data_IF_808310259578
#
_entry.id   IF_808310259578
#
_cell.length_a   1.000
_cell.length_b   1.000
_cell.length_c   1.000
_cell.angle_alpha   90.00
_cell.angle_beta   90.00
_cell.angle_gamma   90.00
#
_symmetry.space_group_name_H-M   'P 1'
#
loop_
_entity.id
_entity.type
_entity.pdbx_description
1 polymer ?
#
# COMPACT_ATOMS: atom_id res chain seq x y z
N UNK A 1 33.41 11.10 -4.13
CA UNK A 1 33.33 12.69 -4.28
C UNK A 1 31.69 12.71 -3.94
N UNK A 2 31.67 13.40 -2.80
CA UNK A 2 30.37 13.43 -1.92
C UNK A 2 29.76 14.81 -2.45
N UNK A 3 28.16 14.73 -2.67
CA UNK A 3 27.56 16.17 -3.18
C UNK A 3 28.08 17.32 -3.18
N UNK A 4 28.75 17.33 -1.55
CA UNK A 4 29.19 18.89 -1.08
C UNK A 4 30.68 18.94 -1.94
N UNK A 5 31.13 18.01 -2.01
CA UNK A 5 32.34 18.21 -2.64
C UNK A 5 32.49 18.97 -4.14
N UNK A 6 31.30 18.23 -4.57
CA UNK A 6 31.17 18.27 -6.23
C UNK A 6 30.30 19.79 -6.49
N UNK A 7 29.38 20.36 -4.86
CA UNK A 7 29.10 21.97 -4.99
C UNK A 7 30.42 22.53 -4.70
N UNK A 8 30.83 22.44 -3.75
CA UNK A 8 32.30 23.23 -3.17
C UNK A 8 33.17 23.42 -4.59
N UNK A 9 33.61 22.29 -5.88
CA UNK A 9 34.05 22.39 -6.82
C UNK A 9 33.68 23.75 -7.45
N UNK A 10 32.34 23.28 -8.08
CA UNK A 10 31.99 24.65 -8.91
C UNK A 10 32.11 26.19 -7.87
N UNK A 11 31.50 26.42 -7.22
CA UNK A 11 31.86 27.55 -5.99
C UNK A 11 32.51 28.34 -5.43
N UNK A 12 33.59 26.76 -6.22
CA UNK A 12 35.08 27.24 -5.43
C UNK A 12 35.82 28.29 -6.95
N UNK A 13 35.21 27.67 -8.10
CA UNK A 13 35.16 28.51 -9.77
C UNK A 13 35.12 29.75 -9.24
N UNK A 14 33.86 29.95 -9.08
CA UNK A 14 33.30 31.98 -8.45
C UNK A 14 34.63 32.14 -7.15
N UNK A 15 35.19 31.44 -6.67
CA UNK A 15 36.55 31.89 -5.46
C UNK A 15 35.67 32.12 -4.05
N UNK A 16 34.11 31.13 -4.06
CA UNK A 16 33.42 30.88 -2.54
C UNK A 16 34.38 29.29 -2.30
N UNK A 17 34.65 29.58 -1.12
CA UNK A 17 35.01 28.93 -0.10
C UNK A 17 34.20 28.40 1.20
N UNK A 18 33.14 29.23 1.55
CA UNK A 18 32.52 29.33 3.01
C UNK A 18 31.83 27.77 2.88
N UNK A 19 32.09 27.05 3.89
CA UNK A 19 31.77 26.08 4.14
C UNK A 19 30.12 26.11 4.60
N UNK A 20 29.19 27.36 4.94
CA UNK A 20 27.98 27.52 5.31
C UNK A 20 27.30 27.35 4.23
N UNK A 21 27.90 28.58 3.14
CA UNK A 21 27.32 28.98 1.77
C UNK A 21 26.95 27.76 1.18
N UNK A 22 28.35 26.71 1.33
CA UNK A 22 27.99 25.67 0.21
C UNK A 22 27.42 24.45 0.72
N UNK A 23 26.75 24.72 2.43
CA UNK A 23 25.85 23.82 2.66
C UNK A 23 24.41 24.00 2.24
N UNK A 24 24.11 25.49 2.74
CA UNK A 24 23.36 26.20 2.06
C UNK A 24 22.68 25.73 0.36
N UNK A 25 23.65 26.21 -0.38
CA UNK A 25 23.40 26.07 -1.65
C UNK A 25 22.94 24.27 -1.92
N UNK A 26 23.88 23.16 -1.37
CA UNK A 26 23.68 22.28 -1.78
C UNK A 26 22.32 21.75 -0.59
N UNK A 27 21.77 22.32 0.05
CA UNK A 27 20.79 22.16 0.60
C UNK A 27 19.17 22.35 -0.18
N UNK A 28 19.76 23.36 -0.88
CA UNK A 28 18.36 24.27 -1.93
C UNK A 28 18.41 22.94 -3.02
N UNK A 29 19.40 23.11 -3.47
CA UNK A 29 19.79 22.00 -5.02
C UNK A 29 18.92 20.63 -4.53
N UNK A 30 19.25 20.37 -3.37
CA UNK A 30 18.50 19.03 -2.56
C UNK A 30 17.41 18.27 -2.49
N UNK A 31 16.38 19.64 -2.49
CA UNK A 31 15.13 19.79 -2.28
C UNK A 31 14.01 20.03 -3.27
N UNK A 32 13.52 18.85 -3.34
CA UNK A 32 12.75 18.18 -4.60
C UNK A 32 11.46 19.56 -4.26
N UNK A 33 10.71 20.03 -3.46
CA UNK A 33 9.84 20.97 -3.78
C UNK A 33 10.01 21.88 -3.72
N UNK A 34 11.29 22.86 -4.08
CA UNK A 34 11.49 23.94 -4.81
C UNK A 34 11.70 23.63 -6.21
N UNK A 35 10.88 24.37 -6.96
CA UNK A 35 10.68 24.45 -9.04
C UNK A 35 12.44 24.72 -8.93
N UNK A 36 12.62 24.43 -10.40
CA UNK A 36 14.56 25.43 -10.92
C UNK A 36 14.13 26.83 -10.73
N UNK A 37 12.93 27.11 -10.91
CA UNK A 37 13.06 28.85 -11.21
C UNK A 37 13.68 29.33 -9.56
N UNK A 38 12.64 28.87 -8.66
CA UNK A 38 12.65 29.20 -7.20
C UNK A 38 14.36 29.02 -6.74
N UNK A 39 14.82 27.92 -7.01
CA UNK A 39 16.44 27.28 -6.96
C UNK A 39 17.13 28.61 -7.52
N UNK A 40 17.08 28.86 -8.54
CA UNK A 40 17.77 29.72 -9.49
C UNK A 40 17.44 31.24 -8.71
N UNK A 41 16.72 31.54 -8.41
CA UNK A 41 16.53 33.07 -7.82
C UNK A 41 17.09 33.23 -6.06
N UNK A 42 16.79 31.60 -5.43
CA UNK A 42 17.22 31.51 -3.95
C UNK A 42 19.11 31.66 -4.09
N UNK A 43 19.55 30.44 -4.76
CA UNK A 43 20.84 31.07 -5.11
C UNK A 43 21.68 32.34 -5.85
N UNK A 44 20.68 33.03 -6.79
CA UNK A 44 21.60 34.31 -7.15
C UNK A 44 21.11 35.07 -5.93
N UNK A 45 19.88 34.60 -5.11
CA UNK A 45 20.27 35.92 -3.68
C UNK A 45 21.61 35.84 -3.35
N UNK A 46 22.06 34.48 -2.79
CA UNK A 46 23.17 33.71 -2.14
C UNK A 46 25.03 34.49 -2.40
N UNK A 47 24.35 34.33 -3.86
CA UNK A 47 25.52 33.96 -4.57
C UNK A 47 25.77 35.78 -5.27
N UNK A 48 24.75 36.50 -5.33
CA UNK A 48 24.69 37.79 -5.54
C UNK A 48 25.89 38.73 -4.75
N UNK A 49 25.79 38.46 -3.32
CA UNK A 49 26.38 38.59 -2.57
C UNK A 49 28.18 38.82 -2.43
N UNK A 50 28.68 38.11 -3.27
CA UNK A 50 30.06 37.20 -3.48
C UNK A 50 30.50 37.93 -4.93
N UNK A 51 29.28 37.98 -6.19
CA UNK A 51 29.92 37.75 -7.15
C UNK A 51 28.39 38.55 -7.85
N UNK A 52 29.58 39.93 -7.93
CA UNK A 52 28.00 41.02 -8.61
C UNK A 52 27.71 40.70 -10.75
N UNK A 53 28.98 40.28 -10.88
CA UNK A 53 28.66 39.51 -12.35
C UNK A 53 27.54 38.73 -12.52
N UNK A 54 26.80 39.04 -13.15
CA UNK A 54 25.51 37.92 -13.91
C UNK A 54 25.84 37.39 -14.82
N UNK A 55 26.81 37.79 -15.77
CA UNK A 55 27.47 36.71 -16.79
C UNK A 55 28.33 35.48 -16.68
N UNK A 56 29.21 35.50 -15.05
CA UNK A 56 29.47 34.39 -14.63
C UNK A 56 28.61 33.95 -13.83
N UNK A 57 27.93 34.19 -13.15
CA UNK A 57 26.88 33.37 -12.30
C UNK A 57 25.54 33.30 -12.93
N UNK A 58 25.21 33.33 -14.00
CA UNK A 58 24.59 32.51 -14.80
C UNK A 58 24.66 31.43 -15.35
N UNK A 59 26.40 31.06 -15.88
CA UNK A 59 26.81 29.67 -16.59
C UNK A 59 27.04 28.87 -15.08
N UNK A 60 27.41 29.32 -14.44
CA UNK A 60 27.74 28.30 -12.69
C UNK A 60 26.62 27.70 -12.26
N UNK A 61 25.27 28.88 -12.37
CA UNK A 61 24.24 28.28 -11.56
C UNK A 61 23.10 27.46 -12.51
N UNK A 62 23.06 27.80 -13.86
CA UNK A 62 23.04 26.24 -15.04
C UNK A 62 24.16 24.81 -14.25
N UNK A 63 25.24 25.21 -14.37
CA UNK A 63 26.34 24.12 -13.99
C UNK A 63 25.82 23.05 -12.53
N UNK A 64 25.67 24.20 -11.86
CA UNK A 64 24.63 23.33 -10.13
C UNK A 64 23.49 22.72 -10.61
N UNK A 65 22.84 23.33 -11.25
CA UNK A 65 21.24 23.15 -11.20
C UNK A 65 21.54 21.46 -12.41
N UNK A 66 22.47 21.39 -13.31
CA UNK A 66 22.81 20.16 -14.08
C UNK A 66 23.35 19.12 -12.98
N UNK A 67 24.09 19.77 -11.70
CA UNK A 67 24.81 18.69 -11.31
C UNK A 67 23.90 17.58 -10.61
N UNK A 68 23.03 18.77 -9.87
CA UNK A 68 22.16 18.48 -8.65
C UNK A 68 20.68 17.45 -9.36
N UNK A 69 20.66 17.38 -10.62
CA UNK A 69 19.79 16.74 -11.49
C UNK A 69 20.32 15.15 -11.63
N UNK A 70 21.88 15.12 -11.95
CA UNK A 70 22.53 13.94 -12.59
C UNK A 70 22.66 13.27 -10.84
N UNK A 71 23.00 13.94 -9.59
CA UNK A 71 22.90 13.36 -8.59
C UNK A 71 21.47 12.88 -7.95
N UNK A 72 20.31 13.57 -7.81
CA UNK A 72 19.37 13.23 -7.76
C UNK A 72 18.86 12.17 -8.39
N UNK A 73 19.24 11.57 -10.03
CA UNK A 73 18.98 10.42 -10.92
C UNK A 73 19.84 9.68 -10.43
N UNK A 74 21.12 9.76 -9.77
CA UNK A 74 22.06 8.57 -9.01
C UNK A 74 21.65 7.98 -8.16
N UNK A 75 21.18 8.46 -7.04
CA UNK A 75 20.88 8.65 -5.70
C UNK A 75 19.29 7.74 -5.81
N UNK A 76 18.18 8.21 -6.86
CA UNK A 76 16.81 7.52 -7.47
C UNK A 76 17.49 5.76 -7.53
N UNK A 77 18.39 5.99 -8.62
CA UNK A 77 18.82 4.55 -9.52
C UNK A 77 18.90 3.66 -7.96
N UNK A 78 20.08 4.35 -6.83
CA UNK A 78 20.46 3.39 -5.99
C UNK A 78 19.58 2.85 -5.08
N UNK A 79 18.60 3.80 -5.13
CA UNK A 79 17.30 3.45 -3.85
C UNK A 79 16.83 2.76 -4.68
N UNK A 80 16.04 2.55 -6.13
CA UNK A 80 15.59 1.48 -6.78
C UNK A 80 16.40 0.15 -6.59
N UNK A 81 17.59 0.20 -6.91
CA UNK A 81 18.50 -1.44 -6.26
C UNK A 81 18.60 -1.51 -5.24
N UNK A 82 18.50 -0.98 -4.55
CA UNK A 82 18.08 -1.45 -2.78
C UNK A 82 17.18 -1.61 -2.54
N UNK A 83 15.82 -1.17 -3.17
CA UNK A 83 14.33 -1.69 -3.04
C UNK A 83 14.34 -3.11 -3.82
N UNK A 84 14.94 -3.29 -4.44
CA UNK A 84 14.78 -4.71 -5.48
C UNK A 84 15.36 -5.62 -4.58
N UNK A 85 16.74 -5.56 -3.92
CA UNK A 85 17.52 -5.95 -3.46
C UNK A 85 16.85 -6.40 -1.87
N UNK A 86 16.08 -5.66 -1.57
CA UNK A 86 15.10 -5.97 -0.26
C UNK A 86 14.10 -6.53 -0.59
N UNK A 87 13.15 -6.43 -1.52
CA UNK A 87 12.42 -7.35 -2.37
C UNK A 87 12.61 -8.95 -2.58
N UNK A 88 14.06 -9.05 -2.44
CA UNK A 88 14.59 -10.34 -2.99
C UNK A 88 14.88 -10.65 -1.85
N UNK A 89 15.63 -10.09 -0.76
CA UNK A 89 15.88 -10.62 0.43
C UNK A 89 14.88 -10.68 1.21
N UNK A 90 13.58 -10.35 0.95
CA UNK A 90 12.18 -10.25 1.77
C UNK A 90 11.55 -11.90 1.37
N UNK A 91 12.32 -12.09 0.22
CA UNK A 91 11.11 -13.08 -1.09
C UNK A 91 12.21 -14.26 -0.78
N UNK A 92 13.52 -14.05 -0.15
CA UNK A 92 13.87 -15.53 0.36
C UNK A 92 13.59 -16.03 1.59
N UNK A 93 13.55 -15.00 2.58
CA UNK A 93 12.81 -14.98 3.76
C UNK A 93 11.65 -15.88 4.29
N UNK A 94 10.74 -15.23 3.07
CA UNK A 94 9.54 -16.11 3.29
C UNK A 94 9.61 -17.82 2.53
N UNK A 95 10.63 -17.59 1.83
CA UNK A 95 10.88 -18.92 1.16
C UNK A 95 11.03 -19.95 2.25
N UNK A 96 12.45 -19.34 2.88
CA UNK A 96 12.88 -20.31 4.30
C UNK A 96 12.13 -20.24 5.37
N UNK A 97 11.03 -19.58 5.66
CA UNK A 97 10.25 -19.59 6.66
C UNK A 97 8.93 -20.70 6.05
N UNK A 98 8.38 -20.29 4.95
CA UNK A 98 8.05 -21.87 4.28
C UNK A 98 8.34 -23.13 3.77
N UNK A 99 9.78 -23.34 3.89
CA UNK A 99 10.29 -24.03 3.66
C UNK A 99 10.12 -24.98 5.36
N UNK A 100 10.93 -24.07 6.20
CA UNK A 100 10.85 -24.95 7.74
C UNK A 100 9.44 -25.25 8.09
N UNK A 101 8.62 -24.42 7.72
CA UNK A 101 7.34 -24.77 7.95
C UNK A 101 6.82 -26.57 7.36
N UNK A 102 7.15 -26.90 6.34
CA UNK A 102 6.88 -28.13 5.63
C UNK A 102 7.62 -29.00 5.83
N UNK A 103 9.02 -28.38 6.62
CA UNK A 103 10.08 -29.62 7.32
C UNK A 103 9.57 -29.63 8.59
N UNK A 104 8.64 -29.21 9.23
CA UNK A 104 8.11 -29.72 10.83
C UNK A 104 6.72 -29.96 10.24
N UNK A 105 6.39 -30.29 9.48
CA UNK A 105 5.04 -31.18 9.59
C UNK A 105 5.53 -32.24 9.54
N UNK A 106 4.93 -32.95 10.46
CA UNK A 106 4.94 -34.52 10.64
C UNK A 106 3.88 -35.12 9.20
N UNK A 107 4.32 -35.81 8.82
CA UNK A 107 3.97 -36.05 7.94
C UNK A 107 2.62 -37.75 8.13
N UNK A 108 1.73 -37.08 8.84
CA UNK A 108 0.51 -38.07 9.59
C UNK A 108 -0.76 -37.39 8.13
N UNK A 109 -0.25 -38.99 7.22
CA UNK A 109 -1.02 -39.42 6.79
C UNK A 109 -2.77 -39.59 7.41
N UNK A 110 -3.92 -38.98 6.96
CA UNK A 110 -5.25 -39.40 7.97
C UNK A 110 -5.52 -41.02 7.31
N UNK A 111 -5.01 -41.60 8.32
CA UNK A 111 -5.21 -42.91 8.43
C UNK A 111 -7.14 -42.88 8.17
N UNK A 112 -7.67 -43.17 7.53
CA UNK A 112 -8.80 -43.15 7.37
C UNK A 112 -9.50 -43.75 8.59
N UNK A 113 -9.90 -42.53 9.54
CA UNK A 113 -10.76 -42.60 11.32
C UNK A 113 -12.20 -43.01 10.13
N UNK A 114 -13.08 -44.72 10.13
CA UNK A 114 -14.57 -44.24 10.10
C UNK A 114 -15.06 -43.75 11.40
N UNK A 115 -15.57 -42.71 10.57
CA UNK A 115 -16.45 -41.87 11.59
C UNK A 115 -17.42 -42.10 11.57
N UNK A 116 -17.73 -42.42 13.59
CA UNK A 116 -19.06 -42.92 13.98
C UNK A 116 -20.04 -42.05 13.87
N UNK A 117 -21.25 -42.92 14.19
CA UNK A 117 -22.66 -41.85 13.46
C UNK A 117 -22.99 -40.87 14.10
N UNK A 118 -22.67 -40.84 15.55
CA UNK A 118 -22.86 -39.84 16.05
C UNK A 118 -21.80 -37.87 15.23
N UNK A 119 -20.12 -38.70 15.19
CA UNK A 119 -19.52 -37.70 14.06
C UNK A 119 -19.94 -37.17 12.75
N UNK A 120 -20.68 -38.28 12.55
CA UNK A 120 -20.92 -38.09 11.24
C UNK A 120 -22.40 -37.25 11.40
N UNK A 121 -23.52 -36.98 12.03
CA UNK A 121 -24.37 -36.59 12.72
C UNK A 121 -24.22 -35.01 13.01
N UNK A 122 -23.01 -35.20 13.79
CA UNK A 122 -22.18 -33.47 13.92
C UNK A 122 -21.49 -32.56 12.90
N UNK A 123 -21.00 -33.62 11.54
CA UNK A 123 -20.87 -32.97 10.79
C UNK A 123 -21.77 -32.56 9.84
N UNK A 124 -22.94 -33.25 10.16
CA UNK A 124 -23.97 -32.91 9.12
C UNK A 124 -24.93 -31.45 9.80
N UNK A 125 -24.96 -31.42 10.45
CA UNK A 125 -25.13 -30.52 11.65
C UNK A 125 -24.56 -29.60 11.47
N UNK A 126 -23.09 -29.57 11.28
CA UNK A 126 -22.16 -28.17 10.97
C UNK A 126 -22.35 -27.91 9.46
N UNK A 127 -22.25 -28.60 8.74
CA UNK A 127 -22.75 -28.32 7.31
C UNK A 127 -24.07 -27.69 7.02
N UNK A 128 -25.33 -28.45 8.30
CA UNK A 128 -26.72 -27.97 7.64
C UNK A 128 -26.84 -26.37 8.36
N UNK A 129 -26.43 -26.01 9.16
CA UNK A 129 -26.02 -24.46 9.59
C UNK A 129 -25.15 -23.44 8.72
N UNK A 130 -24.35 -23.83 7.77
CA UNK A 130 -23.55 -23.49 6.95
C UNK A 130 -24.59 -23.52 5.74
N UNK A 131 -25.32 -24.51 5.47
CA UNK A 131 -26.18 -24.85 4.08
C UNK A 131 -27.39 -23.01 4.42
N UNK A 132 -27.82 -23.18 5.97
CA UNK A 132 -29.03 -22.19 6.41
C UNK A 132 -28.45 -20.76 5.64
N UNK A 133 -27.12 -20.48 6.21
CA UNK A 133 -26.10 -19.60 5.62
C UNK A 133 -26.31 -18.77 4.13
N UNK A 134 -26.14 -20.00 3.23
CA UNK A 134 -25.88 -20.14 2.14
C UNK A 134 -27.62 -19.76 1.58
N UNK A 135 -28.50 -20.29 2.16
CA UNK A 135 -29.94 -19.89 1.57
C UNK A 135 -30.48 -18.75 1.72
N UNK A 136 -30.52 -18.07 2.71
CA UNK A 136 -30.85 -17.10 3.36
C UNK A 136 -30.61 -15.72 2.96
N UNK A 137 -30.02 -15.64 1.29
CA UNK A 137 -29.72 -14.35 0.64
C UNK A 137 -31.47 -13.93 0.72
N UNK A 138 -32.25 -13.71 1.19
CA UNK A 138 -33.78 -13.01 1.44
C UNK A 138 -33.94 -11.56 2.44
N UNK A 139 -33.44 -10.78 2.09
CA UNK A 139 -33.37 -9.39 2.40
C UNK A 139 -34.74 -8.90 3.08
N UNK A 140 -34.85 -8.13 4.21
CA UNK A 140 -34.52 -7.69 5.93
C UNK A 140 -35.66 -7.92 6.57
N UNK A 141 -35.04 -7.18 7.90
CA UNK A 141 -36.32 -6.78 9.14
C UNK A 141 -36.30 -7.54 10.20
N UNK A 142 -35.84 -6.85 11.39
CA UNK A 142 -35.99 -7.16 12.72
C UNK A 142 -35.94 -8.08 13.40
N UNK A 143 -35.10 -8.65 14.39
CA UNK A 143 -34.73 -8.73 15.73
C UNK A 143 -33.42 -8.69 16.28
N UNK A 144 -32.78 -7.86 17.44
CA UNK A 144 -32.95 -7.28 18.49
C UNK A 144 -31.99 -8.12 19.20
N UNK A 145 -31.09 -7.18 19.87
CA UNK A 145 -30.73 -7.32 20.82
C UNK A 145 -30.02 -8.30 21.91
N UNK A 146 -28.55 -8.38 21.49
CA UNK A 146 -28.10 -8.31 22.87
C UNK A 146 -26.34 -8.46 23.18
N UNK A 147 -26.14 -7.00 23.48
CA UNK A 147 -24.82 -7.03 24.06
C UNK A 147 -23.99 -5.55 24.32
N UNK A 148 -24.63 -4.58 24.53
CA UNK A 148 -23.67 -2.99 25.21
C UNK A 148 -23.21 -3.51 26.27
N UNK A 149 -22.40 -3.22 26.18
CA UNK A 149 -21.98 -1.91 27.21
C UNK A 149 -20.72 -1.21 26.94
N UNK A 150 -19.69 0.01 27.57
CA UNK A 150 -21.03 1.27 26.97
C UNK A 150 -19.56 1.66 26.76
N UNK A 151 -19.57 3.67 26.55
CA UNK A 151 -18.86 4.57 26.03
C UNK A 151 -18.37 4.53 24.81
N UNK A 152 -19.48 5.46 23.64
CA UNK A 152 -18.54 6.08 22.87
C UNK A 152 -18.18 7.25 23.87
N UNK A 153 -16.70 7.39 23.41
CA UNK A 153 -15.72 8.07 24.31
C UNK A 153 -15.73 9.12 22.93
N UNK A 154 -16.86 10.48 23.57
CA UNK A 154 -16.61 11.12 22.91
C UNK A 154 -15.57 12.74 22.50
N UNK A 155 -15.01 12.35 21.03
CA UNK A 155 -14.03 13.07 20.09
C UNK A 155 -13.72 14.22 20.99
N UNK A 156 -12.34 14.25 21.66
CA UNK A 156 -11.76 15.57 22.55
C UNK A 156 -12.11 16.67 21.73
N UNK A 157 -11.97 16.89 20.20
CA UNK A 157 -12.12 18.32 19.93
C UNK A 157 -13.83 18.43 19.65
N UNK A 158 -14.77 17.67 20.11
CA UNK A 158 -15.91 18.51 20.30
C UNK A 158 -16.49 18.85 21.50
N UNK A 159 -15.66 18.78 22.31
CA UNK A 159 -15.72 19.04 23.98
C UNK A 159 -15.37 20.71 24.07
N UNK A 160 -16.61 21.55 24.74
CA UNK A 160 -16.28 22.72 25.55
C UNK A 160 -14.83 23.44 25.84
N UNK A 161 -14.26 24.30 25.67
CA UNK A 161 -12.74 24.59 25.96
C UNK A 161 -12.63 24.40 27.77
N UNK A 162 -14.09 24.48 28.21
CA UNK A 162 -13.43 24.58 29.70
C UNK A 162 -13.75 22.89 30.48
N UNK A 163 -14.62 21.84 29.54
CA UNK A 163 -14.13 20.76 30.05
C UNK A 163 -12.85 20.30 29.04
N UNK A 164 -12.54 20.37 28.29
CA UNK A 164 -10.89 20.23 28.03
C UNK A 164 -9.97 20.41 29.18
N UNK A 165 -10.55 21.90 29.95
CA UNK A 165 -9.07 22.52 30.76
C UNK A 165 -9.21 21.40 32.38
N UNK A 166 -10.53 20.68 32.39
CA UNK A 166 -10.78 19.88 33.51
C UNK A 166 -10.50 18.50 33.23
N UNK A 167 -9.78 18.02 32.42
CA UNK A 167 -8.99 17.20 32.03
C UNK A 167 -8.02 17.05 31.71
N UNK A 168 -7.30 17.95 31.41
CA UNK A 168 -5.76 18.34 31.45
C UNK A 168 -5.49 18.79 32.79
N UNK A 169 -6.09 19.43 34.06
CA UNK A 169 -5.98 19.47 34.99
C UNK A 169 -6.19 17.94 36.15
N UNK A 170 -6.70 17.13 35.15
CA UNK A 170 -6.59 15.39 35.64
C UNK A 170 -5.87 14.54 35.16
N UNK A 171 -4.63 14.83 34.64
CA UNK A 171 -3.71 14.10 33.20
C UNK A 171 -2.22 14.54 34.32
N UNK A 172 -2.39 14.90 34.86
CA UNK A 172 -0.89 15.97 35.75
C UNK A 172 -0.12 14.68 36.40
N UNK A 173 -0.99 13.70 36.68
CA UNK A 173 -0.82 12.50 37.68
C UNK A 173 -0.62 10.81 37.26
N UNK A 174 -1.53 11.09 35.84
CA UNK A 174 -1.57 9.36 35.00
C UNK A 174 -0.94 9.40 34.39
N UNK A 175 0.27 7.95 34.17
CA UNK A 175 1.03 7.54 34.10
C UNK A 175 0.40 7.32 32.44
N UNK A 176 1.16 8.24 31.50
CA UNK A 176 0.69 8.09 29.87
C UNK A 176 0.55 7.07 29.19
N UNK A 177 1.68 5.96 29.68
CA UNK A 177 1.73 4.20 29.27
C UNK A 177 1.03 3.79 29.94
N UNK A 178 0.21 3.81 30.91
CA UNK A 178 -0.93 2.68 31.41
C UNK A 178 -2.44 3.22 30.49
N UNK A 179 -2.35 4.18 29.40
CA UNK A 179 -3.52 4.41 29.17
C UNK A 179 -4.02 3.46 28.21
N UNK A 180 -5.09 2.71 27.91
CA UNK A 180 -5.55 2.18 26.60
C UNK A 180 -5.41 2.88 25.64
N UNK A 181 -5.00 1.86 24.54
CA UNK A 181 -4.51 2.60 22.92
C UNK A 181 -6.02 2.57 22.34
N UNK A 182 -6.20 4.13 22.34
CA UNK A 182 -7.70 4.61 21.65
C UNK A 182 -7.85 4.26 19.95
N UNK A 183 -6.80 3.96 19.32
CA UNK A 183 -6.37 3.63 18.15
C UNK A 183 -6.96 2.50 17.85
N UNK A 184 -7.29 1.55 18.72
CA UNK A 184 -7.05 -0.18 18.57
C UNK A 184 -8.55 -0.20 17.78
N UNK A 185 -9.54 0.22 18.39
CA UNK A 185 -10.78 0.14 17.16
C UNK A 185 -10.98 0.46 16.24
N UNK A 186 -10.41 1.56 15.94
CA UNK A 186 -10.63 2.13 14.22
C UNK A 186 -9.18 1.85 13.68
N UNK A 187 -8.13 1.50 14.21
CA UNK A 187 -7.41 0.68 12.93
C UNK A 187 -8.28 -1.12 12.78
N UNK A 188 -8.96 -1.40 13.65
CA UNK A 188 -9.44 -2.69 13.33
C UNK A 188 -10.63 -2.60 12.78
N UNK A 189 -11.51 -1.22 12.49
CA UNK A 189 -12.60 -1.28 12.01
C UNK A 189 -12.10 -1.00 10.50
N UNK A 190 -10.98 -0.28 10.47
CA UNK A 190 -10.38 0.21 8.87
C UNK A 190 -9.95 -1.07 8.04
N UNK A 191 -9.36 -1.81 9.09
CA UNK A 191 -8.88 -3.27 8.27
C UNK A 191 -9.96 -4.47 8.23
N UNK A 192 -10.87 -4.32 8.90
CA UNK A 192 -11.99 -5.25 9.08
C UNK A 192 -12.92 -4.49 7.57
N UNK A 193 -13.01 -3.42 7.07
CA UNK A 193 -13.52 -2.51 5.73
C UNK A 193 -12.43 -3.29 4.74
N UNK A 194 -11.08 -3.10 4.83
CA UNK A 194 -10.24 -3.40 3.56
C UNK A 194 -10.36 -4.82 3.67
N UNK A 195 -10.67 -6.42 4.51
CA UNK A 195 -10.80 -7.10 4.19
C UNK A 195 -12.26 -7.47 3.56
N UNK A 196 -13.41 -6.78 4.09
CA UNK A 196 -14.27 -6.86 3.31
C UNK A 196 -14.35 -6.23 2.11
N UNK A 197 -13.98 -5.54 1.63
CA UNK A 197 -13.97 -5.17 -0.04
C UNK A 197 -13.08 -5.99 -0.67
N UNK A 198 -11.82 -6.71 -0.31
CA UNK A 198 -11.23 -7.87 -0.80
C UNK A 198 -11.57 -8.59 -1.53
N UNK A 199 -12.93 -9.48 -0.21
CA UNK A 199 -13.50 -10.18 -0.79
C UNK A 199 -14.85 -10.10 -1.52
N UNK A 200 -15.08 -8.89 -1.52
CA UNK A 200 -16.32 -8.44 -2.66
C UNK A 200 -15.50 -8.28 -3.79
N UNK A 201 -14.29 -7.77 -3.99
CA UNK A 201 -13.26 -7.45 -5.17
C UNK A 201 -13.62 -9.49 -6.05
N UNK A 202 -12.57 -10.06 -5.09
CA UNK A 202 -12.58 -11.88 -5.08
C UNK A 202 -14.18 -12.53 -5.56
N UNK A 203 -14.97 -12.24 -4.99
CA UNK A 203 -16.43 -12.98 -5.32
C UNK A 203 -17.31 -12.09 -6.76
N UNK A 204 -16.82 -10.78 -6.73
CA UNK A 204 -17.04 -9.63 -8.50
C UNK A 204 -16.28 -10.76 -9.64
N UNK A 205 -15.03 -10.50 -8.93
CA UNK A 205 -14.64 -11.59 -10.06
C UNK A 205 -14.51 -12.73 -10.81
N UNK A 206 -15.26 -13.82 -9.39
CA UNK A 206 -15.13 -14.98 -9.98
C UNK A 206 -17.03 -14.97 -10.63
N UNK A 207 -17.38 -14.11 -10.07
CA UNK A 207 -18.95 -13.90 -11.13
C UNK A 207 -18.41 -13.56 -12.64
N UNK A 208 -17.39 -12.54 -12.87
CA UNK A 208 -17.25 -12.05 -14.59
C UNK A 208 -16.54 -13.32 -15.26
N UNK A 209 -15.78 -13.76 -13.93
CA UNK A 209 -14.80 -15.09 -15.13
C UNK A 209 -15.88 -16.02 -15.60
N UNK A 210 -16.82 -16.50 -14.57
CA UNK A 210 -18.02 -17.48 -14.56
C UNK A 210 -18.38 -17.37 -15.86
N UNK A 211 -19.46 -16.26 -15.56
CA UNK A 211 -20.00 -15.43 -17.22
C UNK A 211 -19.33 -15.67 -18.28
N UNK A 212 -17.79 -14.73 -18.35
CA UNK A 212 -17.02 -15.29 -19.67
C UNK A 212 -16.92 -16.36 -20.00
N UNK A 213 -16.66 -17.20 -19.23
CA UNK A 213 -16.69 -18.78 -19.82
C UNK A 213 -17.59 -19.31 -20.33
N UNK A 214 -18.84 -19.26 -19.68
CA UNK A 214 -20.60 -19.45 -20.29
C UNK A 214 -20.49 -19.31 -21.42
N UNK A 215 -20.25 -17.35 -21.74
CA UNK A 215 -20.11 -16.88 -23.23
C UNK A 215 -19.34 -17.95 -24.33
N UNK A 216 -18.01 -18.09 -23.75
CA UNK A 216 -17.04 -18.61 -24.95
C UNK A 216 -17.52 -19.92 -24.61
N UNK A 217 -18.15 -20.39 -24.07
CA UNK A 217 -18.93 -22.29 -24.14
C UNK A 217 -19.72 -22.03 -25.21
N UNK A 218 -20.97 -20.76 -24.79
CA UNK A 218 -22.17 -20.36 -26.03
C UNK A 218 -21.46 -20.32 -27.35
N UNK A 219 -20.43 -19.16 -27.55
CA UNK A 219 -20.14 -18.86 -28.61
C UNK A 219 -19.62 -20.27 -29.77
N UNK A 220 -18.78 -21.04 -28.81
CA UNK A 220 -18.19 -22.32 -29.49
C UNK A 220 -19.38 -23.12 -29.69
N UNK A 221 -20.35 -23.26 -29.08
CA UNK A 221 -21.19 -24.22 -29.51
C UNK A 221 -22.13 -23.40 -30.60
N UNK A 222 -22.38 -22.16 -31.10
CA UNK A 222 -22.98 -21.77 -32.47
C UNK A 222 -22.48 -21.91 -33.38
N UNK A 223 -20.83 -21.64 -33.34
CA UNK A 223 -20.01 -21.91 -34.09
C UNK A 223 -19.78 -23.17 -34.84
N UNK A 224 -19.87 -24.13 -33.91
CA UNK A 224 -19.86 -25.63 -34.41
C UNK A 224 -21.34 -26.42 -35.01
N UNK A 225 -22.30 -25.31 -34.15
CA UNK A 225 -23.51 -25.79 -34.82
C UNK A 225 -23.78 -25.11 -36.56
N UNK A 226 -23.35 -23.53 -36.62
CA UNK A 226 -23.05 -22.76 -38.07
C UNK A 226 -22.58 -24.09 -39.24
N UNK A 227 -21.00 -24.19 -38.66
CA UNK A 227 -20.46 -25.71 -39.17
C UNK A 227 -21.37 -26.88 -39.61
N UNK A 228 -21.62 -27.50 -38.79
CA UNK A 228 -22.45 -28.60 -39.21
C UNK A 228 -23.39 -28.09 -39.89
N UNK A 229 -24.38 -27.16 -39.66
CA UNK A 229 -25.75 -26.81 -41.06
C UNK A 229 -25.27 -26.15 -41.99
N UNK A 230 -23.94 -25.31 -41.87
CA UNK A 230 -23.24 -25.50 -43.92
C UNK A 230 -22.88 -26.88 -44.23
N UNK A 231 -21.90 -27.26 -43.70
CA UNK A 231 -21.38 -29.13 -44.08
C UNK A 231 -22.94 -29.65 -44.47
N UNK A 232 -23.68 -30.12 -43.86
CA UNK A 232 -25.29 -30.88 -44.08
C UNK A 232 -25.94 -30.22 -45.66
N UNK A 233 -25.50 -28.33 -45.93
CA UNK A 233 -25.75 -27.54 -47.10
C UNK A 233 -25.09 -28.18 -47.97
N UNK A 234 -23.97 -28.39 -47.69
CA UNK A 234 -22.99 -28.73 -48.76
C UNK A 234 -22.68 -30.13 -49.27
N UNK A 235 -23.29 -31.31 -48.55
CA UNK A 235 -23.57 -32.33 -48.55
C UNK A 235 -24.73 -32.64 -49.59
N UNK A 236 -25.56 -31.91 -49.70
CA UNK A 236 -27.36 -31.79 -49.90
C UNK A 236 -27.13 -30.84 -51.56
N UNK A 237 -25.89 -30.68 -52.01
CA UNK A 237 -26.09 -30.29 -53.17
C UNK A 237 -25.04 -30.71 -54.16
N UNK A 238 -24.33 -31.68 -53.45
CA UNK A 238 -23.12 -32.68 -54.38
C UNK A 238 -24.60 -34.03 -55.10
#
# INVERSE_FOLDING_TARGET
>A
MTWEEDVASALGKLGLHDEVQVQYVAGILQDEAIDEEDKRDAMTGVLAEVEEDEATLRPTLDHLISLSERHLARSKDLEAIKREQDLLAARERTKQATARVVDDEPASKPAGRELTEEQRADRARILASYALIADDESDPEESAAASAPPEATADVSTLSKKQRKRLKDTEDGIDLLARPNMNVASVRAAEEKKRAAAKDAAVSKSIKDKADLLKQRTDQAKRKEEAQKKAARGERRA
#
